data_IF_706681710141
#
_entry.id   IF_706681710141
#
_cell.length_a   1.000
_cell.length_b   1.000
_cell.length_c   1.000
_cell.angle_alpha   90.00
_cell.angle_beta   90.00
_cell.angle_gamma   90.00
#
_symmetry.space_group_name_H-M   'P 1'
#
loop_
_entity.id
_entity.type
_entity.pdbx_description
1 polymer ?
#
# COMPACT_ATOMS: atom_id res chain seq x y z
N UNK A 1 -14.72 48.91 -58.05
CA UNK A 1 -12.53 48.45 -58.69
C UNK A 1 -12.10 47.59 -58.08
N UNK A 2 -12.36 46.37 -58.11
CA UNK A 2 -11.08 45.71 -58.89
C UNK A 2 -9.92 45.51 -57.42
N UNK A 3 -10.21 44.44 -57.67
CA UNK A 3 -8.90 43.06 -57.54
C UNK A 3 -8.35 43.07 -56.60
N UNK A 4 -7.61 41.92 -55.85
CA UNK A 4 -7.45 40.40 -56.46
C UNK A 4 -6.94 40.42 -55.62
N UNK A 5 -7.18 38.14 -56.04
CA UNK A 5 -6.44 37.09 -55.00
C UNK A 5 -4.82 37.00 -55.03
N UNK A 6 -4.65 36.23 -53.94
CA UNK A 6 -3.81 35.15 -54.15
C UNK A 6 -4.00 34.04 -53.19
N UNK A 7 -3.96 33.02 -54.18
CA UNK A 7 -3.71 31.89 -52.92
C UNK A 7 -2.12 31.54 -52.55
N UNK A 8 -1.81 30.42 -51.93
CA UNK A 8 -0.85 29.78 -51.00
C UNK A 8 -1.03 28.69 -50.50
N UNK A 9 -1.02 27.52 -50.75
CA UNK A 9 -0.87 26.14 -50.25
C UNK A 9 0.54 26.23 -49.65
N UNK A 10 0.49 25.05 -48.60
CA UNK A 10 1.41 24.77 -47.01
C UNK A 10 0.78 23.75 -46.47
N UNK A 11 0.42 22.82 -46.66
CA UNK A 11 0.67 21.36 -46.11
C UNK A 11 1.78 21.16 -45.40
N UNK A 12 1.83 20.83 -44.11
CA UNK A 12 3.16 19.75 -43.54
C UNK A 12 2.53 19.77 -42.30
N UNK A 13 2.36 19.03 -41.80
CA UNK A 13 2.41 18.31 -40.23
C UNK A 13 1.84 17.12 -39.80
N UNK A 14 2.17 16.48 -40.75
CA UNK A 14 2.13 14.58 -40.33
C UNK A 14 2.87 13.99 -39.87
N UNK A 15 3.65 14.14 -38.66
CA UNK A 15 4.65 13.06 -38.45
C UNK A 15 5.15 12.98 -37.05
N UNK A 16 3.60 13.22 -35.89
CA UNK A 16 3.88 12.86 -34.59
C UNK A 16 3.42 12.08 -33.89
N UNK A 17 2.81 11.01 -34.28
CA UNK A 17 2.11 9.85 -34.21
C UNK A 17 2.68 8.41 -34.17
N UNK A 18 3.63 8.32 -35.08
CA UNK A 18 4.34 6.61 -35.42
C UNK A 18 5.55 6.53 -34.25
N UNK A 19 5.98 7.73 -33.71
CA UNK A 19 6.75 6.96 -32.49
C UNK A 19 6.38 6.44 -31.67
N UNK A 20 5.53 6.69 -30.95
CA UNK A 20 5.14 6.75 -29.63
C UNK A 20 4.29 5.17 -30.10
N UNK A 21 3.53 4.67 -31.08
CA UNK A 21 3.30 3.38 -31.05
C UNK A 21 4.21 2.14 -31.36
N UNK A 22 5.69 2.30 -31.62
CA UNK A 22 7.05 1.64 -31.29
C UNK A 22 7.32 1.02 -30.50
N UNK A 23 7.63 2.50 -29.53
CA UNK A 23 8.26 1.66 -28.09
C UNK A 23 7.46 1.77 -27.09
N UNK A 24 5.82 1.73 -27.55
CA UNK A 24 4.79 0.89 -27.00
C UNK A 24 4.91 -0.39 -26.82
N UNK A 25 5.16 -0.75 -28.38
CA UNK A 25 4.96 -2.13 -28.97
C UNK A 25 6.54 -2.93 -27.80
N UNK A 26 7.39 -2.18 -28.49
CA UNK A 26 8.75 -2.70 -28.02
C UNK A 26 8.83 -2.90 -26.01
N UNK A 27 8.18 -2.47 -24.97
CA UNK A 27 7.83 -2.44 -24.17
C UNK A 27 6.68 -3.78 -23.92
N UNK A 28 5.86 -3.86 -24.20
CA UNK A 28 4.98 -4.67 -24.53
C UNK A 28 5.68 -6.37 -24.53
N UNK A 29 6.56 -6.39 -25.97
CA UNK A 29 6.91 -7.23 -25.92
C UNK A 29 8.23 -7.92 -25.47
N UNK A 30 8.53 -6.94 -24.46
CA UNK A 30 9.97 -6.80 -23.94
C UNK A 30 9.16 -7.39 -22.30
N UNK A 31 7.68 -7.01 -21.70
CA UNK A 31 7.22 -7.18 -20.68
C UNK A 31 6.28 -8.65 -21.06
N UNK A 32 6.49 -9.13 -22.11
CA UNK A 32 5.70 -10.61 -21.87
C UNK A 32 6.82 -11.31 -21.66
N UNK A 33 8.13 -11.11 -22.55
CA UNK A 33 9.28 -12.06 -22.61
C UNK A 33 9.75 -12.47 -20.65
N UNK A 34 9.81 -11.31 -20.08
CA UNK A 34 9.99 -11.29 -18.63
C UNK A 34 9.20 -12.17 -17.78
N UNK A 35 7.94 -12.10 -18.04
CA UNK A 35 6.68 -12.51 -17.64
C UNK A 35 6.82 -14.05 -18.23
N UNK A 36 7.30 -14.60 -19.34
CA UNK A 36 7.47 -16.08 -20.06
C UNK A 36 8.59 -16.74 -18.88
N UNK A 37 9.62 -15.90 -18.79
CA UNK A 37 10.87 -15.85 -18.15
C UNK A 37 10.34 -16.65 -16.74
N UNK A 38 9.33 -15.32 -15.64
CA UNK A 38 9.37 -15.58 -14.46
C UNK A 38 8.78 -16.50 -13.77
N UNK A 39 7.41 -16.84 -15.25
CA UNK A 39 6.44 -17.98 -14.96
C UNK A 39 6.92 -19.28 -15.06
N UNK A 40 8.17 -19.70 -16.64
CA UNK A 40 8.76 -21.08 -16.14
C UNK A 40 9.43 -21.08 -14.88
N UNK A 41 9.97 -19.98 -14.05
CA UNK A 41 11.05 -20.29 -12.92
C UNK A 41 9.99 -20.58 -11.87
N UNK A 42 8.63 -20.23 -11.78
CA UNK A 42 7.68 -20.35 -10.81
C UNK A 42 6.58 -21.23 -10.95
N UNK A 43 7.20 -22.09 -12.26
CA UNK A 43 6.26 -23.55 -12.39
C UNK A 43 6.47 -24.74 -11.09
N UNK A 44 7.71 -24.60 -10.95
CA UNK A 44 7.29 -26.14 -9.29
C UNK A 44 6.00 -25.33 -8.48
N UNK A 45 5.83 -24.10 -8.41
CA UNK A 45 4.78 -23.80 -7.16
C UNK A 45 3.59 -23.86 -8.01
N UNK A 46 3.20 -24.36 -9.02
CA UNK A 46 1.95 -24.89 -9.64
C UNK A 46 0.40 -23.99 -10.04
N UNK A 47 -0.46 -24.25 -8.98
CA UNK A 47 -1.78 -23.38 -8.76
C UNK A 47 -1.43 -22.22 -8.20
N UNK A 48 -0.58 -21.84 -7.38
CA UNK A 48 0.05 -20.51 -6.40
C UNK A 48 -0.01 -19.60 -7.37
N UNK A 49 0.43 -19.62 -8.70
CA UNK A 49 1.12 -18.61 -9.84
C UNK A 49 -0.16 -18.50 -11.01
N UNK A 50 -0.41 -17.10 -10.81
CA UNK A 50 -1.47 -16.89 -11.84
C UNK A 50 -1.31 -15.80 -12.12
N UNK A 51 -1.79 -15.72 -13.98
CA UNK A 51 -1.42 -14.58 -14.95
C UNK A 51 -2.51 -13.77 -14.64
N UNK A 52 -2.22 -12.20 -14.86
CA UNK A 52 -3.68 -11.44 -15.11
C UNK A 52 -4.41 -11.59 -13.87
N UNK A 53 -3.70 -11.58 -13.13
CA UNK A 53 -4.61 -11.54 -11.40
C UNK A 53 -5.07 -10.23 -11.13
N UNK A 54 -6.35 -10.52 -10.81
CA UNK A 54 -7.05 -9.44 -10.22
C UNK A 54 -6.61 -8.52 -9.31
N UNK A 55 -5.26 -7.68 -9.51
CA UNK A 55 -4.84 -7.08 -8.12
C UNK A 55 -5.70 -6.31 -7.26
N UNK A 56 -6.25 -5.54 -7.99
CA UNK A 56 -7.08 -4.56 -7.93
C UNK A 56 -8.49 -4.82 -6.74
N UNK A 57 -9.12 -6.09 -7.34
CA UNK A 57 -9.93 -6.64 -6.20
C UNK A 57 -9.19 -7.36 -5.12
N UNK A 58 -7.95 -7.46 -4.74
CA UNK A 58 -6.92 -7.74 -3.30
C UNK A 58 -6.89 -6.43 -2.61
N UNK A 59 -7.37 -5.22 -2.95
CA UNK A 59 -7.12 -4.12 -1.76
C UNK A 59 -8.46 -3.80 -1.24
N UNK A 60 -8.27 -2.91 -0.36
CA UNK A 60 -9.44 -2.66 0.11
C UNK A 60 -9.94 -1.59 -0.09
N UNK A 61 -9.71 -1.06 -1.17
CA UNK A 61 -10.22 -0.13 -2.54
C UNK A 61 -11.24 -1.19 -3.49
N UNK A 62 -10.68 -2.45 -3.57
CA UNK A 62 -11.50 -3.01 -4.60
C UNK A 62 -11.29 -2.46 -6.09
N UNK A 63 -10.98 -1.58 -6.37
CA UNK A 63 -10.57 -1.36 -8.06
C UNK A 63 -9.16 -1.44 -8.59
N UNK A 64 -8.66 -1.12 -9.90
CA UNK A 64 -7.55 -1.14 -10.71
C UNK A 64 -7.66 -2.70 -11.26
N UNK A 65 -6.27 -2.53 -12.16
CA UNK A 65 -6.15 -3.66 -13.23
C UNK A 65 -5.54 -5.11 -12.51
N UNK A 66 -4.89 -5.65 -13.31
CA UNK A 66 -4.56 -7.13 -12.77
C UNK A 66 -2.61 -6.89 -12.89
N UNK A 67 -2.36 -7.80 -12.07
CA UNK A 67 -0.77 -8.15 -12.45
C UNK A 67 -0.36 -8.72 -13.25
N UNK A 68 0.51 -8.54 -13.93
CA UNK A 68 0.96 -9.08 -15.12
C UNK A 68 1.07 -10.92 -14.47
N UNK A 69 2.31 -10.82 -13.64
CA UNK A 69 1.97 -12.03 -13.00
C UNK A 69 1.93 -11.95 -11.40
N UNK A 70 0.89 -13.09 -10.70
CA UNK A 70 0.92 -13.13 -9.20
C UNK A 70 1.38 -14.45 -8.69
N UNK A 71 2.12 -14.43 -7.35
CA UNK A 71 2.64 -15.96 -6.85
C UNK A 71 1.70 -15.44 -5.79
N UNK A 72 0.81 -16.76 -5.46
CA UNK A 72 0.67 -16.68 -3.66
C UNK A 72 1.85 -17.81 -2.79
N UNK A 73 2.41 -17.15 -1.60
CA UNK A 73 3.22 -17.85 -1.03
C UNK A 73 2.94 -18.25 0.32
N UNK A 74 2.26 -19.53 0.48
CA UNK A 74 2.18 -20.46 1.47
C UNK A 74 2.94 -21.22 2.42
N UNK A 75 4.28 -21.44 1.68
CA UNK A 75 5.63 -21.44 2.69
C UNK A 75 6.39 -20.84 2.50
N UNK A 76 7.43 -20.23 3.45
CA UNK A 76 8.62 -20.04 3.34
C UNK A 76 9.85 -20.65 2.34
N UNK A 77 9.52 -22.14 2.04
CA UNK A 77 10.42 -22.68 1.01
C UNK A 77 10.09 -22.23 -0.22
N UNK A 78 9.34 -21.39 -0.78
CA UNK A 78 8.82 -20.87 -1.82
C UNK A 78 9.45 -19.41 -2.33
N UNK A 79 9.98 -18.58 -0.93
CA UNK A 79 10.69 -17.54 -1.43
C UNK A 79 11.57 -17.74 -2.01
N UNK A 80 12.81 -19.04 -1.73
CA UNK A 80 13.93 -18.49 -2.98
C UNK A 80 13.50 -19.04 -4.15
N UNK A 81 12.80 -19.90 -5.08
CA UNK A 81 12.15 -19.86 -6.30
C UNK A 81 11.31 -18.23 -6.66
N UNK A 82 10.77 -17.74 -5.86
CA UNK A 82 10.17 -16.54 -6.18
C UNK A 82 11.67 -15.33 -6.40
N UNK A 83 12.25 -15.34 -5.65
CA UNK A 83 13.91 -14.70 -5.28
C UNK A 83 14.47 -14.97 -7.31
N UNK A 84 14.53 -16.21 -7.45
CA UNK A 84 14.86 -16.55 -9.07
C UNK A 84 14.68 -16.45 -10.03
N UNK A 85 12.72 -16.17 -9.98
CA UNK A 85 11.82 -16.08 -10.82
C UNK A 85 12.34 -14.36 -11.06
N UNK A 86 12.44 -13.23 -10.20
CA UNK A 86 12.51 -12.20 -10.34
C UNK A 86 13.67 -11.55 -10.21
N UNK A 87 14.81 -12.11 -9.75
CA UNK A 87 15.80 -12.00 -10.30
C UNK A 87 15.83 -12.00 -11.71
N UNK A 88 15.99 -13.15 -12.66
CA UNK A 88 16.29 -13.42 -13.90
C UNK A 88 15.46 -13.19 -14.80
N UNK A 89 13.96 -12.75 -14.38
CA UNK A 89 13.36 -12.21 -15.29
C UNK A 89 13.21 -10.07 -15.22
N UNK A 90 13.68 -9.70 -13.98
CA UNK A 90 14.22 -8.45 -13.94
C UNK A 90 12.45 -7.75 -14.10
N UNK A 91 11.58 -8.95 -13.43
CA UNK A 91 10.71 -7.99 -13.17
C UNK A 91 10.20 -7.04 -12.15
N UNK A 92 9.80 -5.57 -11.83
CA UNK A 92 9.54 -4.89 -10.88
C UNK A 92 8.71 -6.01 -9.99
N UNK A 93 8.94 -6.14 -8.74
CA UNK A 93 8.23 -6.91 -7.60
C UNK A 93 7.38 -5.85 -6.57
N UNK A 94 6.11 -6.19 -6.28
CA UNK A 94 5.30 -6.01 -5.27
C UNK A 94 4.95 -7.00 -4.32
N UNK A 95 5.49 -6.83 -3.03
CA UNK A 95 4.91 -7.73 -2.09
C UNK A 95 3.23 -7.00 -1.15
N UNK A 96 2.68 -7.61 -1.16
CA UNK A 96 1.21 -7.90 -0.99
C UNK A 96 0.58 -8.27 0.35
N UNK A 97 0.36 -7.39 1.39
CA UNK A 97 -0.29 -8.63 2.29
C UNK A 97 -1.75 -8.57 2.30
N UNK A 98 -2.75 -7.28 2.73
CA UNK A 98 -3.53 -7.18 3.33
C UNK A 98 -4.69 -5.99 2.16
N UNK A 99 -3.60 -5.37 1.27
CA UNK A 99 -3.91 -4.83 0.87
C UNK A 99 -4.51 -3.33 0.84
N UNK A 100 -4.20 -3.03 1.85
CA UNK A 100 -5.20 -1.88 2.74
C UNK A 100 -4.53 -0.67 2.84
N UNK A 101 -3.28 -0.23 2.13
CA UNK A 101 -3.11 0.66 1.94
C UNK A 101 -2.44 1.08 0.18
N UNK A 102 -3.01 0.13 -0.48
CA UNK A 102 -2.53 0.33 -2.05
C UNK A 102 -4.16 0.60 -2.43
N UNK A 103 -3.46 1.66 -3.88
CA UNK A 103 -4.33 1.74 -5.20
C UNK A 103 -3.81 1.73 -6.25
N UNK A 104 -4.06 0.32 -7.11
CA UNK A 104 -3.71 -0.55 -7.86
C UNK A 104 -4.12 0.59 -9.37
N UNK A 105 -3.52 0.85 -10.35
CA UNK A 105 -3.84 1.88 -11.44
C UNK A 105 -4.94 0.73 -12.32
N UNK A 106 -5.61 1.31 -13.02
CA UNK A 106 -6.88 0.38 -14.04
C UNK A 106 -6.44 -0.12 -14.81
N UNK A 107 -4.51 0.36 -15.68
CA UNK A 107 -3.96 -0.12 -16.36
C UNK A 107 -3.36 -1.39 -16.00
N UNK A 108 -3.34 -2.03 -13.90
CA UNK A 108 -2.95 -2.93 -13.84
C UNK A 108 -1.21 -3.16 -13.40
N UNK A 109 -0.13 -3.47 -13.04
CA UNK A 109 0.52 -3.63 -12.12
C UNK A 109 1.60 -4.85 -13.28
N UNK A 110 2.64 -3.66 -14.15
CA UNK A 110 3.22 -4.38 -15.13
C UNK A 110 4.63 -5.12 -14.74
N UNK A 111 4.41 -6.43 -13.76
CA UNK A 111 5.48 -7.03 -13.05
C UNK A 111 5.13 -8.33 -11.55
N UNK A 112 5.72 -8.79 -11.13
CA UNK A 112 5.57 -9.69 -9.85
C UNK A 112 4.88 -9.40 -8.78
N UNK A 113 3.65 -9.53 -8.92
CA UNK A 113 3.28 -9.78 -7.54
C UNK A 113 3.42 -11.02 -6.88
N UNK A 114 3.58 -10.55 -5.28
CA UNK A 114 3.85 -11.53 -4.09
C UNK A 114 2.80 -11.47 -3.11
N UNK A 115 1.98 -12.19 -2.68
CA UNK A 115 0.45 -12.46 -2.13
C UNK A 115 0.99 -13.83 -0.70
N UNK A 116 1.57 -12.78 0.36
CA UNK A 116 1.72 -13.28 1.80
C UNK A 116 0.69 -13.59 2.74
N UNK A 117 -1.06 -13.23 2.21
CA UNK A 117 -2.07 -13.60 3.14
C UNK A 117 -1.72 -14.68 3.90
N UNK A 118 -1.26 -15.99 3.49
CA UNK A 118 -1.42 -17.03 3.81
C UNK A 118 -0.05 -17.90 4.72
N UNK A 119 0.78 -17.19 4.45
CA UNK A 119 2.24 -17.75 4.68
C UNK A 119 2.83 -18.17 6.11
N UNK A 120 2.45 -17.28 7.32
CA UNK A 120 2.09 -17.78 8.40
C UNK A 120 1.15 -16.86 9.47
N UNK A 121 0.33 -17.33 10.21
CA UNK A 121 -0.14 -16.36 11.15
C UNK A 121 0.24 -16.61 12.92
N UNK A 122 1.33 -17.57 13.24
CA UNK A 122 1.83 -17.75 13.89
C UNK A 122 2.38 -16.59 15.19
N UNK A 123 1.74 -16.40 16.20
CA UNK A 123 1.74 -15.88 17.35
C UNK A 123 2.25 -16.32 18.47
N UNK A 124 3.72 -16.26 19.22
CA UNK A 124 4.19 -16.55 20.24
C UNK A 124 5.00 -15.48 21.39
N UNK A 125 3.74 -15.26 21.88
CA UNK A 125 3.67 -14.52 23.30
C UNK A 125 4.45 -15.09 25.06
N UNK A 126 5.36 -14.43 25.23
CA UNK A 126 6.09 -14.65 26.26
C UNK A 126 5.51 -13.88 27.05
N UNK A 127 4.74 -14.12 28.24
CA UNK A 127 3.75 -13.44 29.06
C UNK A 127 5.18 -12.94 30.33
N UNK A 128 6.06 -13.70 30.49
CA UNK A 128 6.99 -13.18 31.83
C UNK A 128 7.79 -12.52 31.56
N UNK A 129 8.48 -11.81 30.11
CA UNK A 129 9.38 -11.18 29.70
C UNK A 129 8.44 -10.14 28.60
N UNK A 130 7.25 -9.98 28.68
CA UNK A 130 6.07 -9.41 28.03
C UNK A 130 6.67 -8.68 25.92
N UNK A 131 7.18 -9.97 25.94
CA UNK A 131 7.71 -10.05 24.60
C UNK A 131 6.95 -10.95 23.56
N UNK A 132 6.83 -10.52 22.29
CA UNK A 132 6.12 -11.69 21.69
C UNK A 132 6.53 -11.47 20.08
N UNK A 133 6.82 -13.05 19.54
CA UNK A 133 7.29 -12.74 17.65
C UNK A 133 5.26 -13.15 17.21
N UNK A 134 5.88 -12.13 16.05
CA UNK A 134 4.47 -12.53 15.23
C UNK A 134 4.63 -12.60 13.89
N UNK A 135 4.29 -13.54 13.03
CA UNK A 135 4.15 -13.63 11.79
C UNK A 135 4.18 -12.24 10.87
N UNK A 136 4.14 -12.03 9.84
CA UNK A 136 3.76 -10.95 8.96
C UNK A 136 2.21 -11.08 8.70
N UNK A 137 1.62 -12.17 8.50
CA UNK A 137 0.58 -12.39 7.83
C UNK A 137 -0.76 -11.98 9.41
N UNK A 138 -0.08 -12.39 10.02
CA UNK A 138 -0.91 -11.97 11.54
C UNK A 138 -1.62 -10.58 11.10
N UNK A 139 -3.27 -10.47 11.03
CA UNK A 139 -3.62 -9.20 11.04
C UNK A 139 -3.41 -8.68 12.55
N UNK A 140 -3.11 -6.80 12.44
CA UNK A 140 -3.28 -5.84 13.51
C UNK A 140 -4.13 -6.08 14.49
N UNK A 141 -5.14 -6.15 14.17
CA UNK A 141 -6.66 -6.48 15.03
C UNK A 141 -6.06 -7.29 15.79
N UNK A 142 -5.96 -8.57 15.21
CA UNK A 142 -6.12 -9.92 16.05
C UNK A 142 -4.86 -9.71 16.87
N UNK A 143 -3.79 -9.77 16.61
CA UNK A 143 -2.47 -9.25 17.50
C UNK A 143 -2.86 -8.15 18.63
N UNK A 144 -3.71 -6.70 18.43
CA UNK A 144 -4.17 -6.19 19.60
C UNK A 144 -4.97 -6.81 20.72
N UNK A 145 -5.83 -7.79 20.26
CA UNK A 145 -6.79 -8.34 20.82
C UNK A 145 -6.03 -9.23 22.14
N UNK A 146 -4.93 -10.72 20.95
CA UNK A 146 -4.53 -11.38 21.60
C UNK A 146 -3.36 -11.27 22.53
N UNK A 147 -2.80 -9.97 22.73
CA UNK A 147 -1.59 -8.97 23.68
C UNK A 147 -2.36 -8.39 24.62
N UNK A 148 -3.63 -7.83 24.71
CA UNK A 148 -4.72 -7.24 25.59
C UNK A 148 -5.40 -8.50 26.61
N UNK A 149 -5.66 -9.70 25.56
CA UNK A 149 -6.19 -10.64 26.44
C UNK A 149 -4.35 -11.75 27.11
N UNK A 150 -3.91 -11.56 27.06
CA UNK A 150 -2.53 -11.95 27.50
C UNK A 150 -1.85 -10.58 28.85
N UNK A 151 -2.76 -10.21 29.32
CA UNK A 151 -2.51 -9.39 29.73
C UNK A 151 -0.90 -8.10 29.57
N UNK A 152 -0.88 -7.84 28.59
CA UNK A 152 0.21 -7.19 27.83
C UNK A 152 -0.63 -5.79 27.22
N UNK A 153 -0.18 -4.63 27.68
CA UNK A 153 0.27 -3.23 27.19
C UNK A 153 1.15 -2.67 26.00
N UNK A 154 0.10 -1.27 25.56
CA UNK A 154 1.06 -0.94 24.46
C UNK A 154 0.47 -1.12 22.89
N UNK A 155 -0.12 -1.94 22.17
CA UNK A 155 -0.23 -2.32 21.23
C UNK A 155 -2.03 -2.06 20.86
N UNK A 156 -3.09 -1.84 21.92
CA UNK A 156 -3.97 -1.80 22.17
C UNK A 156 -4.44 -0.78 20.36
N UNK A 157 -3.28 0.08 20.42
CA UNK A 157 -3.54 1.61 18.73
C UNK A 157 -3.82 0.47 17.95
N UNK A 158 -3.43 -0.75 17.54
CA UNK A 158 -2.93 -1.78 16.61
C UNK A 158 -4.53 -1.95 15.64
N UNK A 159 -5.43 -2.44 17.20
CA UNK A 159 -7.01 -3.07 16.87
C UNK A 159 -7.69 -1.64 15.84
N UNK A 160 -7.03 -0.68 15.63
CA UNK A 160 -7.98 0.55 14.91
C UNK A 160 -7.16 0.67 13.70
N UNK A 161 -6.23 -0.52 13.11
CA UNK A 161 -5.44 -0.80 11.63
C UNK A 161 -5.92 -1.24 10.64
N UNK A 162 -6.58 -1.79 9.68
CA UNK A 162 -6.16 -2.87 8.95
C UNK A 162 -5.69 -3.02 7.80
N UNK A 163 -4.70 -3.69 8.99
CA UNK A 163 -3.37 -4.30 7.89
C UNK A 163 -2.60 -5.64 8.48
N UNK A 164 -1.40 -6.10 8.11
CA UNK A 164 -1.11 -6.86 8.53
C UNK A 164 0.44 -6.71 9.46
N UNK A 165 1.22 -7.09 10.11
CA UNK A 165 2.18 -6.75 10.86
C UNK A 165 3.49 -6.91 9.99
N UNK A 166 3.72 -7.24 8.43
CA UNK A 166 4.58 -7.06 7.70
C UNK A 166 4.23 -5.83 6.93
N UNK A 167 2.94 -5.24 6.79
CA UNK A 167 3.08 -4.06 6.44
C UNK A 167 2.53 -2.95 7.44
N UNK A 168 2.57 -3.52 8.59
CA UNK A 168 2.86 -1.99 9.73
C UNK A 168 4.39 -1.52 9.45
N UNK A 169 4.99 -3.20 9.81
CA UNK A 169 6.67 -2.86 9.83
C UNK A 169 6.84 -2.21 8.55
N UNK A 170 6.85 -2.12 7.49
CA UNK A 170 7.21 -1.77 6.39
C UNK A 170 6.55 -0.29 6.24
N UNK A 171 5.40 0.11 6.65
CA UNK A 171 4.96 1.65 6.66
C UNK A 171 5.06 2.35 8.36
N UNK A 172 5.99 1.43 9.20
CA UNK A 172 5.85 1.94 10.61
C UNK A 172 4.37 2.96 10.84
N UNK A 173 3.78 1.70 10.55
CA UNK A 173 2.22 2.02 10.80
C UNK A 173 1.54 2.19 12.37
N UNK A 174 0.58 3.83 12.66
CA UNK A 174 0.46 3.64 13.66
C UNK A 174 -0.49 4.76 14.03
N UNK A 175 -1.49 4.72 14.88
CA UNK A 175 -2.96 5.40 15.46
C UNK A 175 -2.91 5.93 16.70
N UNK A 176 -3.71 6.82 17.04
CA UNK A 176 -4.51 6.65 18.38
C UNK A 176 -2.83 6.89 19.90
N UNK A 177 -2.05 7.69 19.31
CA UNK A 177 -0.74 8.45 19.72
C UNK A 177 0.56 7.50 19.59
N UNK A 178 0.64 5.92 19.19
CA UNK A 178 1.40 5.05 19.01
C UNK A 178 1.74 4.60 17.42
N UNK A 179 2.81 3.95 17.30
CA UNK A 179 3.25 3.27 16.16
C UNK A 179 4.28 2.32 16.44
N UNK A 180 4.37 1.00 15.24
CA UNK A 180 5.50 0.29 15.18
C UNK A 180 6.52 0.69 15.98
N UNK A 181 7.04 1.29 15.85
CA UNK A 181 8.18 1.54 16.23
C UNK A 181 8.19 1.73 17.71
N UNK A 182 7.63 2.01 18.16
CA UNK A 182 7.52 2.06 19.61
C UNK A 182 7.56 0.95 20.68
N UNK A 183 7.01 0.04 19.66
CA UNK A 183 7.70 -1.52 20.23
C UNK A 183 8.37 -2.73 19.62
N UNK A 184 8.67 -2.18 18.28
CA UNK A 184 9.44 -3.19 17.58
C UNK A 184 10.70 -3.45 18.13
N UNK A 185 11.18 -4.12 18.23
CA UNK A 185 12.68 -4.58 18.64
C UNK A 185 13.50 -5.14 17.20
N UNK A 186 13.60 -5.84 16.37
CA UNK A 186 13.48 -6.86 15.12
C UNK A 186 12.79 -7.63 14.33
N UNK A 187 13.16 -7.66 13.03
CA UNK A 187 12.44 -8.13 11.79
C UNK A 187 13.16 -9.27 11.30
N UNK A 188 12.26 -9.92 10.68
CA UNK A 188 12.89 -11.28 9.94
C UNK A 188 12.70 -10.99 8.62
N UNK A 189 13.49 -10.66 7.69
CA UNK A 189 13.00 -10.29 6.31
C UNK A 189 13.73 -11.06 5.36
N UNK A 190 12.89 -11.54 4.54
CA UNK A 190 13.74 -12.62 2.99
C UNK A 190 13.71 -11.46 2.05
N UNK A 191 15.66 -11.25 1.77
CA UNK A 191 15.82 -10.42 0.63
C UNK A 191 15.73 -11.16 -0.55
N UNK A 192 15.00 -10.58 -1.18
CA UNK A 192 14.07 -11.50 -3.21
C UNK A 192 15.90 -10.86 -3.91
N UNK A 193 16.80 -10.20 -3.50
CA UNK A 193 17.90 -10.21 -3.89
C UNK A 193 18.66 -10.82 -4.28
N UNK A 194 19.41 -11.55 -2.91
CA UNK A 194 20.27 -12.63 -2.57
C UNK A 194 19.97 -13.71 -2.15
N UNK A 195 18.46 -13.96 -2.07
CA UNK A 195 17.82 -14.97 -1.89
C UNK A 195 17.96 -15.64 -0.29
N UNK A 196 18.16 -14.53 0.64
CA UNK A 196 18.25 -14.99 2.09
C UNK A 196 17.79 -14.30 2.98
N UNK A 197 17.82 -15.07 4.53
CA UNK A 197 16.61 -14.23 5.56
C UNK A 197 18.10 -13.88 6.60
N UNK A 198 17.31 -12.78 6.65
CA UNK A 198 18.46 -11.12 7.33
C UNK A 198 17.15 -11.01 8.65
N UNK A 199 17.89 -10.63 9.92
CA UNK A 199 17.51 -10.27 10.88
C UNK A 199 17.91 -8.43 11.31
N UNK A 200 16.69 -8.10 11.44
CA UNK A 200 17.49 -6.66 10.87
C UNK A 200 16.85 -5.62 12.41
N UNK A 201 17.50 -5.34 12.94
CA UNK A 201 17.12 -4.51 14.54
C UNK A 201 16.32 -3.00 13.91
N UNK A 202 15.47 -2.78 14.95
CA UNK A 202 14.66 -1.59 14.82
C UNK A 202 15.58 -0.65 14.56
N UNK A 203 16.67 -0.27 14.98
CA UNK A 203 17.62 1.04 14.56
C UNK A 203 18.16 1.12 13.01
N UNK A 204 18.28 -0.15 12.22
CA UNK A 204 18.27 -0.73 10.73
C UNK A 204 17.17 -0.44 10.01
N UNK A 205 16.28 -0.11 10.56
CA UNK A 205 15.03 0.05 9.68
C UNK A 205 14.47 1.50 9.32
N UNK A 206 15.28 2.77 9.62
CA UNK A 206 14.98 3.73 9.52
C UNK A 206 13.52 4.05 9.85
N UNK A 207 13.28 3.56 10.95
CA UNK A 207 11.44 3.91 11.05
C UNK A 207 11.67 5.44 11.11
N UNK A 208 10.24 6.11 10.15
CA UNK A 208 10.14 7.45 10.04
C UNK A 208 8.05 7.42 10.47
N UNK A 209 7.67 8.55 10.27
CA UNK A 209 6.44 9.30 9.90
C UNK A 209 5.94 8.40 8.75
N UNK A 210 4.89 7.19 8.69
CA UNK A 210 4.73 6.60 7.44
C UNK A 210 5.89 5.69 6.77
N UNK A 211 7.12 5.21 7.15
CA UNK A 211 8.26 5.21 6.60
C UNK A 211 9.08 4.53 7.47
N UNK A 212 9.99 3.37 6.25
CA UNK A 212 10.98 2.49 6.50
C UNK A 212 11.77 2.42 5.49
N UNK A 213 13.03 2.33 6.03
CA UNK A 213 13.84 1.88 4.92
C UNK A 213 13.68 0.70 3.83
N UNK A 214 13.02 -0.27 4.35
CA UNK A 214 12.81 -1.34 4.07
C UNK A 214 12.18 -1.32 2.51
N UNK A 215 12.52 -1.79 1.50
CA UNK A 215 12.33 -1.53 -0.28
C UNK A 215 11.24 -2.77 -0.42
N UNK A 216 11.36 -3.12 -2.13
CA UNK A 216 10.08 -3.76 -2.87
C UNK A 216 10.28 -5.08 -2.30
N UNK A 217 12.01 -5.56 -2.45
CA UNK A 217 12.60 -6.49 -2.50
C UNK A 217 12.64 -7.89 -0.63
N UNK A 218 12.41 -6.97 0.13
CA UNK A 218 12.23 -7.06 1.08
C UNK A 218 11.23 -7.30 1.65
N UNK A 219 11.03 -9.31 1.95
CA UNK A 219 9.59 -9.65 2.25
C UNK A 219 9.82 -10.31 3.92
N UNK A 220 8.91 -8.87 4.86
CA UNK A 220 8.88 -9.28 6.13
C UNK A 220 8.64 -10.78 6.28
N UNK A 221 9.04 -11.62 7.03
CA UNK A 221 8.52 -12.61 7.38
C UNK A 221 7.88 -12.78 8.76
N UNK A 222 8.87 -12.24 10.15
CA UNK A 222 8.59 -12.38 11.60
C UNK A 222 8.99 -10.86 12.06
N UNK A 223 8.28 -10.22 13.02
CA UNK A 223 8.49 -9.13 14.15
C UNK A 223 8.52 -9.70 15.09
N UNK A 224 9.45 -9.38 15.79
CA UNK A 224 9.50 -9.46 17.41
C UNK A 224 9.24 -7.86 18.43
N UNK A 225 8.16 -7.72 19.13
CA UNK A 225 7.80 -6.64 19.89
C UNK A 225 8.08 -7.06 21.29
N UNK A 226 8.60 -5.51 21.73
CA UNK A 226 8.26 -5.64 23.42
C UNK A 226 7.35 -4.38 23.94
N UNK A 227 6.49 -5.43 24.47
CA UNK A 227 5.80 -4.81 25.13
C UNK A 227 5.50 -4.75 27.02
N UNK A 228 4.63 -3.82 27.16
CA UNK A 228 4.54 -3.77 28.85
C UNK A 228 3.72 -4.62 29.25
N UNK A 229 4.13 -4.82 30.68
CA UNK A 229 2.85 -5.89 31.69
C UNK A 229 1.77 -4.50 31.76
N UNK A 230 0.36 -5.18 31.74
CA UNK A 230 -0.69 -4.37 32.10
C UNK A 230 -2.10 -5.03 32.44
N UNK A 231 -3.00 -4.54 32.30
CA UNK A 231 -4.16 -5.07 32.85
C UNK A 231 -4.84 -5.08 31.81
N UNK A 232 -5.70 -7.05 31.65
CA UNK A 232 -6.21 -6.96 30.35
C UNK A 232 -7.89 -6.32 30.34
N UNK A 233 -8.77 -6.02 31.28
CA UNK A 233 -10.14 -5.21 31.52
C UNK A 233 -9.62 -3.84 31.02
N UNK A 234 -8.56 -3.51 31.15
CA UNK A 234 -8.05 -1.73 30.92
C UNK A 234 -7.77 -1.71 29.73
N UNK A 235 -7.08 -2.84 29.16
CA UNK A 235 -6.54 -2.51 27.95
C UNK A 235 -7.94 -3.26 26.65
N UNK A 236 -8.83 -4.27 27.14
CA UNK A 236 -9.71 -4.06 26.65
C UNK A 236 -10.87 -3.62 26.17
N UNK A 237 -11.03 -2.28 27.20
CA UNK A 237 -12.14 -0.88 27.54
C UNK A 237 -11.20 -0.13 26.39
N UNK A 238 -10.03 0.01 26.65
CA UNK A 238 -9.10 0.88 25.47
C UNK A 238 -9.15 0.71 23.96
N UNK A 239 -9.57 -0.64 23.61
CA UNK A 239 -9.34 -1.14 22.75
C UNK A 239 -11.07 -0.98 22.22
N UNK A 240 -12.01 -1.13 22.95
CA UNK A 240 -13.58 -0.81 22.87
C UNK A 240 -13.66 0.32 22.30
N UNK A 241 -13.36 1.72 23.08
CA UNK A 241 -13.26 3.05 23.00
C UNK A 241 -12.60 3.47 21.88
N UNK A 242 -11.17 2.83 21.04
CA UNK A 242 -11.17 3.25 19.33
C UNK A 242 -12.02 2.37 18.79
N UNK A 243 -12.13 1.26 18.65
CA UNK A 243 -13.08 0.82 17.80
C UNK A 243 -14.22 1.95 17.57
N UNK A 244 -14.81 2.44 18.82
CA UNK A 244 -15.96 2.88 18.81
C UNK A 244 -15.91 4.29 18.21
N UNK A 245 -14.48 4.99 17.85
CA UNK A 245 -14.02 6.09 18.08
C UNK A 245 -14.45 5.94 16.26
N UNK A 246 -13.32 5.20 15.81
CA UNK A 246 -13.13 4.97 14.44
C UNK A 246 -14.56 4.44 13.39
N UNK A 247 -15.58 3.50 14.37
CA UNK A 247 -16.91 3.36 13.77
C UNK A 247 -17.40 5.21 13.87
N UNK A 248 -17.19 5.36 14.55
CA UNK A 248 -18.32 7.41 14.48
C UNK A 248 -16.86 8.44 13.69
N UNK A 249 -15.99 8.10 13.88
CA UNK A 249 -15.49 9.18 12.70
C UNK A 249 -14.55 8.81 11.53
N UNK A 250 -14.29 7.53 11.16
CA UNK A 250 -13.80 6.96 9.84
C UNK A 250 -15.20 6.62 8.62
N UNK A 251 -15.03 6.61 7.52
CA UNK A 251 -16.04 5.71 6.67
C UNK A 251 -15.93 4.40 7.01
N UNK A 252 -16.59 3.85 6.62
CA UNK A 252 -16.57 2.55 5.73
C UNK A 252 -16.64 2.14 4.34
N UNK A 253 -17.04 1.35 3.86
CA UNK A 253 -16.85 0.93 2.39
C UNK A 253 -15.44 0.99 1.68
N UNK A 254 -15.28 1.34 0.04
CA UNK A 254 -13.91 1.05 -0.26
C UNK A 254 -13.30 2.09 -0.32
N UNK A 255 -12.17 2.01 0.53
CA UNK A 255 -11.22 2.96 0.54
C UNK A 255 -9.77 2.50 1.07
N UNK A 256 -8.81 2.96 1.33
CA UNK A 256 -7.80 2.78 1.80
C UNK A 256 -7.06 3.48 2.99
N UNK A 257 -7.79 4.10 3.97
CA UNK A 257 -7.66 4.91 5.11
C UNK A 257 -7.19 6.22 4.66
N UNK A 258 -6.98 6.70 5.55
CA UNK A 258 -6.31 8.17 5.45
C UNK A 258 -5.26 8.37 3.67
N UNK A 259 -5.77 9.35 3.34
CA UNK A 259 -5.29 9.58 1.45
C UNK A 259 -3.43 10.23 2.08
N UNK A 260 -3.75 10.87 2.65
CA UNK A 260 -2.63 12.20 2.69
C UNK A 260 -2.19 12.15 4.00
N UNK A 261 -0.47 12.09 4.31
CA UNK A 261 0.08 12.33 5.28
C UNK A 261 0.06 13.67 6.08
N UNK A 262 0.03 14.12 7.16
CA UNK A 262 -0.32 15.12 8.08
C UNK A 262 1.08 16.14 8.06
N UNK A 263 1.11 16.88 7.15
CA UNK A 263 2.18 18.58 6.72
C UNK A 263 2.91 18.69 7.97
N UNK A 264 2.32 18.70 9.25
CA UNK A 264 3.14 18.83 10.52
C UNK A 264 2.69 18.01 11.15
N UNK A 265 3.18 16.41 11.68
CA UNK A 265 2.47 15.96 12.84
C UNK A 265 2.38 16.30 14.14
N UNK A 266 1.15 16.21 14.71
CA UNK A 266 0.54 16.68 15.85
C UNK A 266 -0.38 18.28 15.89
N UNK A 267 0.89 19.12 14.75
CA UNK A 267 0.28 20.40 14.53
C UNK A 267 -0.78 21.00 13.32
N UNK A 268 -0.60 20.46 12.17
CA UNK A 268 -1.04 20.57 11.13
C UNK A 268 -1.82 19.22 10.69
N UNK A 269 -3.14 18.77 10.48
CA UNK A 269 -3.98 17.65 10.05
C UNK A 269 -4.12 18.29 8.48
N UNK A 270 -3.76 17.06 7.69
CA UNK A 270 -4.28 16.96 6.33
C UNK A 270 -5.63 16.87 6.03
N UNK A 271 -6.60 16.26 6.93
CA UNK A 271 -7.60 16.34 7.31
C UNK A 271 -8.73 17.59 7.45
N UNK A 272 -7.96 18.28 8.18
CA UNK A 272 -8.32 19.97 8.34
C UNK A 272 -8.09 20.71 7.36
N UNK A 273 -6.95 20.79 6.33
CA UNK A 273 -6.64 21.34 5.75
C UNK A 273 -7.83 21.13 4.49
N UNK A 274 -7.92 19.98 3.79
CA UNK A 274 -9.10 19.65 3.23
C UNK A 274 -10.41 20.13 3.60
N UNK A 275 -10.86 19.55 4.77
CA UNK A 275 -12.27 20.07 5.29
C UNK A 275 -12.51 21.73 4.79
N UNK A 276 -11.16 22.59 5.89
CA UNK A 276 -11.19 24.18 5.22
C UNK A 276 -11.49 24.23 4.26
N UNK A 277 -10.78 23.83 2.63
CA UNK A 277 -10.59 24.29 1.29
C UNK A 277 -12.22 23.60 1.14
N UNK A 278 -12.87 23.13 1.82
CA UNK A 278 -14.67 23.34 1.03
C UNK A 278 -14.57 21.26 0.31
N UNK A 279 -13.54 20.38 0.68
CA UNK A 279 -13.81 19.51 -0.34
C UNK A 279 -14.56 18.27 0.20
N UNK A 280 -15.33 18.38 1.60
CA UNK A 280 -16.20 17.34 1.62
C UNK A 280 -17.06 16.72 0.71
N UNK A 281 -17.20 15.77 0.08
CA UNK A 281 -18.48 15.24 -0.81
C UNK A 281 -17.72 15.78 -2.05
N UNK A 282 -16.44 15.89 -2.39
CA UNK A 282 -16.14 16.33 -3.84
C UNK A 282 -15.79 15.61 -4.38
N UNK A 283 -16.20 15.21 -5.74
CA UNK A 283 -16.66 13.91 -6.60
C UNK A 283 -15.65 13.95 -7.91
N UNK A 284 -14.95 13.42 -8.45
CA UNK A 284 -14.69 12.80 -9.63
C UNK A 284 -14.71 11.20 -10.12
N UNK A 285 -15.74 11.52 -11.17
CA UNK A 285 -16.26 10.40 -11.65
C UNK A 285 -16.75 9.51 -10.34
N UNK A 286 -16.08 8.30 -10.27
CA UNK A 286 -16.90 7.32 -9.24
C UNK A 286 -15.90 7.63 -8.12
N UNK A 287 -15.04 8.62 -7.40
CA UNK A 287 -14.46 8.41 -6.25
C UNK A 287 -15.47 9.86 -5.99
N UNK A 288 -14.97 9.69 -4.27
CA UNK A 288 -15.88 10.94 -3.60
C UNK A 288 -14.68 10.82 -2.16
N UNK A 289 -14.58 12.46 -2.04
CA UNK A 289 -14.33 13.20 -0.65
C UNK A 289 -15.07 12.70 0.58
N UNK A 290 -14.65 11.92 1.42
CA UNK A 290 -15.63 11.44 2.07
C UNK A 290 -16.49 12.10 3.49
N UNK A 291 -17.56 12.84 3.44
CA UNK A 291 -18.59 13.01 4.36
C UNK A 291 -18.17 13.03 5.85
N UNK A 292 -17.66 11.79 6.14
CA UNK A 292 -17.58 11.75 7.74
C UNK A 292 -15.92 12.25 7.54
N UNK A 293 -14.96 11.69 6.97
CA UNK A 293 -13.80 12.16 7.53
C UNK A 293 -13.01 12.59 6.23
N UNK A 294 -12.73 14.10 5.77
CA UNK A 294 -12.21 14.82 4.75
C UNK A 294 -10.98 13.93 3.75
N UNK A 295 -10.05 13.43 4.68
CA UNK A 295 -8.41 12.91 4.38
C UNK A 295 -8.75 11.00 3.92
N UNK A 296 -10.47 11.00 3.58
CA UNK A 296 -10.37 9.77 3.42
C UNK A 296 -11.24 10.13 1.71
N UNK A 297 -10.86 8.64 0.47
CA UNK A 297 -11.56 9.26 -0.56
C UNK A 297 -12.09 7.68 -0.32
N UNK A 298 -13.41 7.49 -0.72
CA UNK A 298 -14.47 6.62 -1.34
C UNK A 298 -14.85 6.16 -2.74
N UNK A 299 -14.01 5.34 -3.35
CA UNK A 299 -14.86 5.00 -4.39
C UNK A 299 -16.13 3.79 -4.52
N UNK A 300 -17.07 4.37 -5.62
CA UNK A 300 -18.09 3.62 -5.76
C UNK A 300 -18.02 1.98 -6.24
N UNK A 301 -18.62 1.29 -5.63
CA UNK A 301 -18.95 -0.40 -6.62
C UNK A 301 -18.37 -0.81 -8.03
N UNK A 302 -17.37 -1.04 -8.59
CA UNK A 302 -17.28 -0.89 -9.72
C UNK A 302 -16.70 -0.10 -10.48
N UNK A 303 -16.05 1.04 -9.40
CA UNK A 303 -15.22 2.40 -10.15
C UNK A 303 -14.23 2.08 -10.26
N UNK A 304 -13.77 3.62 -10.65
CA UNK A 304 -12.00 3.21 -11.11
C UNK A 304 -10.69 4.17 -10.30
N UNK A 305 -9.90 2.98 -10.09
CA UNK A 305 -8.26 3.63 -10.10
C UNK A 305 -8.03 5.05 -10.38
N UNK A 306 -7.96 5.56 -11.43
CA UNK A 306 -8.27 6.76 -11.99
C UNK A 306 -8.55 7.72 -11.97
N UNK A 307 -9.99 7.64 -11.56
CA UNK A 307 -10.94 8.60 -10.65
C UNK A 307 -10.36 8.90 -9.37
N UNK A 308 -9.78 7.92 -8.40
CA UNK A 308 -9.34 8.04 -6.76
C UNK A 308 -8.40 9.00 -7.35
N UNK A 309 -6.94 8.75 -8.24
CA UNK A 309 -5.91 9.33 -8.38
C UNK A 309 -6.23 10.91 -8.88
N UNK A 310 -7.21 10.99 -9.82
CA UNK A 310 -7.49 12.16 -10.25
C UNK A 310 -7.78 13.21 -9.24
N UNK A 311 -8.99 12.62 -8.41
CA UNK A 311 -9.72 13.50 -7.00
C UNK A 311 -8.47 13.49 -5.98
N UNK A 312 -7.48 12.75 -5.67
CA UNK A 312 -5.86 13.17 -5.05
C UNK A 312 -5.24 13.98 -5.48
N UNK A 313 -5.05 14.13 -7.12
CA UNK A 313 -4.45 15.16 -7.66
C UNK A 313 -5.23 16.58 -7.60
N UNK A 314 -6.48 16.95 -7.77
CA UNK A 314 -7.12 17.94 -7.56
C UNK A 314 -6.85 18.42 -5.66
N UNK A 315 -7.72 17.38 -4.90
CA UNK A 315 -7.01 17.47 -3.65
C UNK A 315 -5.93 18.02 -3.06
N UNK A 316 -4.66 18.05 -3.82
CA UNK A 316 -3.49 18.20 -3.36
C UNK A 316 -3.46 19.91 -3.87
N UNK A 317 -4.21 19.69 -5.40
CA UNK A 317 -3.55 20.84 -5.80
C UNK A 317 -4.37 22.79 -5.20
N UNK A 318 -5.78 21.85 -4.86
CA UNK A 318 -7.26 22.89 -4.08
C UNK A 318 -6.08 23.20 -2.53
N UNK A 319 -5.57 22.26 -2.08
CA UNK A 319 -4.60 22.61 -0.60
C UNK A 319 -3.86 23.79 -0.35
N UNK A 320 -2.73 22.96 -1.66
CA UNK A 320 -1.15 23.99 -1.91
C UNK A 320 -2.28 24.89 -1.93
N UNK A 321 -3.12 25.34 -2.79
CA UNK A 321 -3.58 26.68 -3.25
C UNK A 321 -3.87 27.96 -1.80
N UNK A 322 -4.56 26.82 -0.79
CA UNK A 322 -5.81 27.74 -0.23
C UNK A 322 -4.91 28.02 1.02
N UNK A 323 -3.49 27.12 1.38
CA UNK A 323 -2.97 26.86 2.41
C UNK A 323 -1.72 26.70 2.16
N UNK A 324 -0.90 26.78 1.02
CA UNK A 324 0.77 26.80 1.11
C UNK A 324 0.98 25.39 1.32
N UNK A 325 0.12 24.65 1.75
CA UNK A 325 1.09 23.24 2.14
C UNK A 325 0.88 21.89 0.89
N UNK A 326 1.85 21.64 0.35
CA UNK A 326 1.94 19.98 -0.06
C UNK A 326 1.19 19.02 0.27
N UNK A 327 0.30 18.47 0.35
CA UNK A 327 0.11 17.15 0.26
C UNK A 327 1.00 16.27 0.05
N UNK A 328 1.35 15.14 0.80
CA UNK A 328 2.26 13.66 0.20
C UNK A 328 0.90 12.55 0.56
N UNK A 329 0.73 11.34 -0.54
CA UNK A 329 0.03 10.10 -0.50
C UNK A 329 1.01 9.80 0.88
N UNK A 330 -0.30 8.71 1.94
CA UNK A 330 -0.34 7.94 2.31
C UNK A 330 0.05 6.33 1.33
N UNK A 331 -1.19 6.60 0.58
CA UNK A 331 -1.67 5.12 -0.11
C UNK A 331 -0.61 5.28 -1.35
N UNK A 332 0.20 3.72 -1.21
CA UNK A 332 1.23 3.86 -1.93
C UNK A 332 0.19 3.17 -3.67
N UNK A 333 0.84 4.42 -4.38
CA UNK A 333 0.08 4.08 -6.07
C UNK A 333 0.86 3.05 -6.54
N UNK A 334 0.45 2.36 -6.91
CA UNK A 334 0.88 0.92 -8.13
C UNK A 334 0.70 1.14 -9.05
N UNK A 335 1.31 0.77 -10.28
CA UNK A 335 1.27 0.81 -12.00
C UNK A 335 0.93 2.21 -12.56
N UNK A 336 1.19 2.94 -11.94
CA UNK A 336 0.84 4.98 -12.71
C UNK A 336 2.34 5.17 -12.87
N UNK A 337 2.10 5.97 -14.20
CA UNK A 337 3.36 6.49 -14.73
C UNK A 337 4.03 7.37 -13.76
N UNK A 338 3.72 7.72 -13.31
CA UNK A 338 4.55 8.95 -12.29
C UNK A 338 5.41 8.35 -11.19
N UNK A 339 5.73 7.17 -11.18
CA UNK A 339 6.62 6.90 -10.10
C UNK A 339 7.41 7.18 -8.56
N UNK A 340 5.72 7.54 -7.87
CA UNK A 340 5.41 7.85 -7.07
C UNK A 340 6.05 9.02 -6.31
N UNK A 341 6.09 10.41 -6.51
CA UNK A 341 6.03 11.47 -6.05
C UNK A 341 4.39 12.44 -5.55
N UNK A 342 3.78 11.42 -5.59
CA UNK A 342 2.72 12.10 -4.94
C UNK A 342 2.43 12.49 -3.83
#
# INVERSE_FOLDING_TARGET
MSAGADRADGAEGADGRAGSSAAGRDFSAALEVAVEVAAERLQALGDSVQRDAALGAMTTYRVGGAAALFVHVTERGQLPIVADAARVSGLPVLVIGRGSNLLVADAGFAGLAVGLGELDTTIDIDTRTATLVASAGVALPVLARKTAAAGLSGFEWAVGVPGSIGGAVRMNAGGHGSDMAASLIEVLVFDLLDGAEHTLATSELGLGFRSSSLVARHVVLEATLQLDHGDAEKSARLISEIVAWRRANQPGGQNAGSVFVNPVPGEVSAGALIDAAGLRGHRIGTAVVSHKHANFIQVDDAGRADDVLALMTYVRARVEETSGYRLRSENRLVGFDDGGEF
#
